data_IF_660571873631
#
_entry.id   IF_660571873631
#
_cell.length_a   1.000
_cell.length_b   1.000
_cell.length_c   1.000
_cell.angle_alpha   90.00
_cell.angle_beta   90.00
_cell.angle_gamma   90.00
#
_symmetry.space_group_name_H-M   'P 1'
#
loop_
_entity.id
_entity.type
_entity.pdbx_description
1 polymer ?
#
# COMPACT_ATOMS: atom_id res chain seq x y z
N UNK A 1 25.67 17.58 -9.51
CA UNK A 1 25.09 16.13 -10.19
C UNK A 1 24.57 15.47 -8.86
N UNK A 2 24.31 15.44 -7.47
CA UNK A 2 23.02 14.88 -6.80
C UNK A 2 21.76 15.92 -7.08
N UNK A 3 21.29 16.84 -7.74
CA UNK A 3 19.98 17.57 -8.10
C UNK A 3 19.72 16.77 -9.76
N UNK A 4 20.69 16.90 -10.56
CA UNK A 4 20.52 16.18 -11.81
C UNK A 4 19.99 15.05 -11.67
N UNK A 5 20.59 14.25 -10.52
CA UNK A 5 20.50 13.00 -10.74
C UNK A 5 18.56 12.35 -9.92
N UNK A 6 18.23 13.33 -9.21
CA UNK A 6 17.23 13.13 -8.71
C UNK A 6 15.94 13.93 -10.01
N UNK A 7 16.13 14.60 -10.41
CA UNK A 7 15.10 15.38 -11.83
C UNK A 7 15.31 14.03 -12.74
N UNK A 8 16.28 13.55 -12.96
CA UNK A 8 16.82 12.39 -13.68
C UNK A 8 15.54 10.81 -13.19
N UNK A 9 15.45 10.96 -12.20
CA UNK A 9 14.48 9.43 -11.57
C UNK A 9 13.38 10.19 -11.62
N UNK A 10 12.52 11.30 -11.69
CA UNK A 10 11.37 12.01 -11.83
C UNK A 10 11.32 11.50 -13.31
N UNK A 11 12.23 12.25 -14.41
CA UNK A 11 12.07 12.08 -15.70
C UNK A 11 11.57 10.35 -15.83
N UNK A 12 12.80 9.52 -15.62
CA UNK A 12 12.98 8.29 -16.08
C UNK A 12 11.53 7.59 -14.99
N UNK A 13 10.91 7.79 -14.18
CA UNK A 13 9.30 7.46 -13.42
C UNK A 13 8.89 7.66 -14.36
N UNK A 14 8.44 9.04 -15.16
CA UNK A 14 7.70 9.47 -16.21
C UNK A 14 7.24 8.78 -17.39
N UNK A 15 8.41 8.77 -18.00
CA UNK A 15 8.27 7.77 -19.06
C UNK A 15 8.31 6.38 -18.99
N UNK A 16 8.63 5.67 -17.88
CA UNK A 16 7.93 4.09 -17.86
C UNK A 16 6.60 4.26 -17.53
N UNK A 17 5.69 5.71 -17.32
CA UNK A 17 4.58 5.17 -16.97
C UNK A 17 3.87 5.44 -18.79
N UNK A 18 4.24 5.75 -19.70
CA UNK A 18 3.82 6.04 -20.83
C UNK A 18 4.01 5.05 -21.79
N UNK A 19 5.17 4.13 -21.43
CA UNK A 19 5.58 3.57 -22.42
C UNK A 19 4.56 1.81 -22.34
N UNK A 20 3.68 1.71 -21.45
CA UNK A 20 2.66 0.24 -21.84
C UNK A 20 0.74 0.61 -21.67
N UNK A 21 0.35 -0.76 -22.35
CA UNK A 21 -1.20 -0.78 -22.50
C UNK A 21 -1.47 -0.20 -20.96
N UNK A 22 -2.90 -0.01 -21.34
CA UNK A 22 -3.98 0.91 -20.30
C UNK A 22 -4.19 -0.34 -18.98
N UNK A 23 -3.76 -0.77 -18.53
CA UNK A 23 -3.75 -1.90 -17.57
C UNK A 23 -3.24 -0.79 -16.29
N UNK A 24 -4.41 -0.21 -15.49
CA UNK A 24 -4.44 0.56 -14.35
C UNK A 24 -3.19 1.55 -13.64
N UNK A 25 -2.42 2.30 -14.90
CA UNK A 25 -1.94 3.06 -14.25
C UNK A 25 -2.49 4.56 -13.21
N UNK A 26 -2.18 4.39 -12.13
CA UNK A 26 -2.41 5.91 -11.47
C UNK A 26 -1.22 6.51 -10.68
N UNK A 27 -1.38 7.78 -11.09
CA UNK A 27 -0.46 8.51 -9.90
C UNK A 27 -1.15 9.46 -8.71
N UNK A 28 -0.84 8.95 -7.99
CA UNK A 28 -1.66 9.65 -6.77
C UNK A 28 -0.84 10.73 -6.32
N UNK A 29 -1.51 11.85 -6.19
CA UNK A 29 -0.17 13.41 -6.33
C UNK A 29 -1.09 14.03 -4.75
N UNK A 30 -0.17 14.16 -3.73
CA UNK A 30 -0.53 15.09 -2.31
C UNK A 30 0.51 16.53 -2.02
N UNK A 31 -0.22 17.29 -2.09
CA UNK A 31 0.54 18.82 -1.80
C UNK A 31 0.41 19.34 -0.09
N UNK A 32 1.64 19.40 0.49
CA UNK A 32 1.17 19.65 1.98
C UNK A 32 2.34 20.96 2.33
N UNK A 33 1.93 21.04 3.52
CA UNK A 33 3.39 22.00 4.02
C UNK A 33 3.62 20.95 5.44
N UNK A 34 5.17 20.93 6.06
CA UNK A 34 5.20 20.76 7.37
C UNK A 34 6.14 20.96 7.96
N UNK A 35 6.19 21.07 9.38
CA UNK A 35 7.35 21.86 10.11
C UNK A 35 8.43 20.89 10.56
N UNK A 36 9.92 20.57 9.99
CA UNK A 36 11.05 19.79 10.41
C UNK A 36 11.86 20.51 11.09
N UNK A 37 12.23 19.96 12.30
CA UNK A 37 13.30 21.13 12.99
C UNK A 37 13.27 22.71 12.92
N UNK A 38 11.45 23.18 13.15
CA UNK A 38 11.05 24.38 12.96
C UNK A 38 11.13 25.21 11.87
N UNK A 39 11.93 24.55 10.65
CA UNK A 39 11.80 25.21 9.29
C UNK A 39 10.47 24.47 8.74
N UNK A 40 9.64 25.35 7.83
CA UNK A 40 8.60 24.88 7.22
C UNK A 40 9.43 24.38 5.32
N UNK A 41 8.32 23.17 5.57
CA UNK A 41 8.88 22.37 4.36
C UNK A 41 7.75 22.27 3.21
N UNK A 42 7.68 22.50 2.16
CA UNK A 42 6.38 22.00 1.72
C UNK A 42 6.45 20.81 0.81
N UNK A 43 5.52 19.86 1.15
CA UNK A 43 5.46 18.23 1.03
C UNK A 43 5.14 17.94 -0.27
N UNK A 44 5.69 17.26 -1.58
CA UNK A 44 5.11 16.73 -2.16
C UNK A 44 5.48 14.71 -2.50
N UNK A 45 4.17 14.77 -2.27
CA UNK A 45 4.00 13.04 -2.32
C UNK A 45 3.19 12.67 -3.25
N UNK A 46 4.46 11.52 -4.27
CA UNK A 46 3.40 10.46 -5.47
C UNK A 46 3.53 9.37 -4.91
N UNK A 47 2.55 8.98 -5.60
CA UNK A 47 2.20 7.34 -5.74
C UNK A 47 2.29 6.81 -6.86
N UNK A 48 2.65 6.89 -7.36
CA UNK A 48 2.79 6.12 -8.82
C UNK A 48 1.99 3.98 -8.44
N UNK A 49 1.35 4.06 -9.47
CA UNK A 49 1.74 2.41 -9.41
C UNK A 49 2.12 1.83 -10.66
N UNK A 50 3.09 1.10 -10.38
CA UNK A 50 3.20 0.35 -11.22
C UNK A 50 3.70 -0.87 -12.08
N UNK A 51 2.59 -0.84 -13.02
CA UNK A 51 2.23 -2.69 -13.41
C UNK A 51 3.25 -3.29 -13.95
N UNK A 52 3.46 -4.65 -13.58
CA UNK A 52 4.63 -5.56 -14.05
C UNK A 52 3.52 -6.58 -14.46
N UNK A 53 2.72 -6.89 -15.59
CA UNK A 53 1.90 -7.83 -15.74
C UNK A 53 1.15 -8.44 -14.72
N UNK A 54 0.85 -8.80 -13.96
CA UNK A 54 -0.45 -9.23 -13.04
C UNK A 54 0.34 -8.44 -11.37
N UNK A 55 1.28 -8.03 -11.51
CA UNK A 55 2.16 -7.93 -10.45
C UNK A 55 1.62 -6.65 -10.73
N UNK A 56 1.95 -5.57 -9.49
CA UNK A 56 1.53 -4.16 -8.98
C UNK A 56 2.14 -3.76 -8.08
N UNK A 57 3.49 -2.77 -8.19
CA UNK A 57 4.26 -2.41 -7.46
C UNK A 57 3.73 -0.62 -7.02
N UNK A 58 3.12 -0.64 -5.76
CA UNK A 58 2.48 1.20 -5.65
C UNK A 58 4.08 1.41 -4.78
N UNK A 59 4.32 2.66 -5.41
CA UNK A 59 5.75 3.59 -4.07
C UNK A 59 4.69 4.33 -3.68
N UNK A 60 5.65 4.74 -2.63
CA UNK A 60 5.25 6.47 -2.26
C UNK A 60 6.55 6.99 -1.75
N UNK A 61 6.54 8.13 -2.91
CA UNK A 61 7.88 9.23 -2.96
C UNK A 61 7.44 10.49 -2.31
N UNK A 62 7.94 10.89 -1.08
CA UNK A 62 8.22 11.70 -0.80
C UNK A 62 8.71 12.50 -0.76
N UNK A 63 8.85 14.35 -1.01
CA UNK A 63 10.15 15.35 -1.25
C UNK A 63 9.32 16.21 -0.55
N UNK A 64 10.71 16.68 0.63
CA UNK A 64 10.28 18.35 1.09
C UNK A 64 11.39 19.35 0.58
N UNK A 65 10.44 20.47 0.06
CA UNK A 65 11.82 21.40 -0.31
C UNK A 65 11.17 22.38 0.41
N UNK A 66 12.03 23.13 0.84
CA UNK A 66 12.26 24.56 1.46
C UNK A 66 12.22 25.67 0.54
N UNK A 67 11.96 27.04 0.90
CA UNK A 67 11.62 28.20 -0.07
C UNK A 67 12.30 28.65 -0.59
N UNK A 68 13.76 27.76 -0.36
CA UNK A 68 15.29 27.87 -1.25
C UNK A 68 15.62 27.15 -2.42
N UNK A 69 14.14 26.30 -2.56
CA UNK A 69 14.22 25.10 -3.72
C UNK A 69 15.03 23.72 -3.30
N UNK A 70 15.61 24.10 -1.84
CA UNK A 70 16.62 22.66 -1.60
C UNK A 70 15.66 21.41 -1.19
N UNK A 71 16.17 20.20 -1.27
CA UNK A 71 15.34 19.01 -1.20
C UNK A 71 15.67 18.69 0.49
N UNK A 72 15.11 17.85 1.38
CA UNK A 72 15.56 17.53 1.98
C UNK A 72 15.80 16.15 2.01
N UNK A 73 17.42 15.88 2.11
CA UNK A 73 18.07 14.97 1.93
C UNK A 73 18.05 13.44 2.57
N UNK A 74 17.26 13.47 4.10
CA UNK A 74 17.75 12.40 5.29
C UNK A 74 16.80 11.60 4.50
N UNK A 75 15.89 11.54 3.87
CA UNK A 75 14.83 10.08 3.12
C UNK A 75 15.73 9.65 2.26
N UNK A 76 16.94 9.90 1.43
CA UNK A 76 16.96 9.46 0.19
C UNK A 76 18.74 9.27 0.90
N UNK A 77 19.18 7.67 1.29
CA UNK A 77 20.46 8.06 1.36
C UNK A 77 20.95 6.58 0.24
N UNK A 78 21.96 6.82 -0.63
CA UNK A 78 22.41 5.92 -1.57
C UNK A 78 23.64 6.56 -1.33
N UNK A 79 24.47 6.32 -0.24
CA UNK A 79 25.68 6.33 0.25
C UNK A 79 26.28 5.02 0.42
N UNK A 80 25.69 3.84 0.00
CA UNK A 80 25.69 2.93 -0.06
C UNK A 80 25.11 1.64 -0.14
N UNK A 81 24.78 0.59 -0.70
CA UNK A 81 24.13 -0.80 -1.60
C UNK A 81 23.51 -1.00 -0.21
N UNK A 82 23.66 -1.24 0.57
CA UNK A 82 22.95 -1.60 2.14
C UNK A 82 21.74 -0.47 2.61
N UNK A 83 22.19 0.86 2.02
CA UNK A 83 21.67 1.87 2.81
C UNK A 83 20.27 2.24 1.62
N UNK A 84 21.13 2.29 0.38
CA UNK A 84 20.17 2.81 -1.12
C UNK A 84 19.18 1.13 -1.16
N UNK A 85 18.87 0.00 -0.55
CA UNK A 85 17.88 -1.16 -0.74
C UNK A 85 17.30 -0.86 0.43
N UNK A 86 17.39 -0.25 1.74
CA UNK A 86 16.40 -0.04 2.89
C UNK A 86 16.10 1.74 2.23
N UNK A 87 16.55 2.45 1.71
CA UNK A 87 15.90 3.40 1.20
C UNK A 87 14.47 3.07 -0.14
N UNK A 88 14.97 2.23 -0.65
CA UNK A 88 13.99 2.06 -2.00
C UNK A 88 13.07 1.10 -0.80
N UNK A 89 13.27 0.05 -0.04
CA UNK A 89 12.25 -0.82 0.52
C UNK A 89 11.20 0.06 1.49
N UNK A 90 11.59 1.29 2.05
CA UNK A 90 10.84 2.28 2.55
C UNK A 90 9.89 3.22 1.78
N UNK A 91 9.97 3.32 0.24
CA UNK A 91 9.28 3.40 -0.41
C UNK A 91 8.00 2.55 -0.82
N UNK A 92 8.10 1.33 -0.66
CA UNK A 92 6.99 0.42 -1.14
C UNK A 92 5.87 0.63 -0.41
N UNK A 93 4.73 1.14 -0.71
CA UNK A 93 3.51 1.59 -0.62
C UNK A 93 2.83 0.31 -0.24
N UNK A 94 2.15 -1.03 -1.60
CA UNK A 94 2.36 -2.05 -1.46
C UNK A 94 2.90 -2.80 -2.79
N UNK A 95 2.95 -4.27 -2.44
CA UNK A 95 3.01 -4.85 -3.66
C UNK A 95 1.75 -6.14 -3.76
N UNK A 96 1.20 -5.79 -5.31
CA UNK A 96 -0.08 -6.78 -5.20
C UNK A 96 -0.50 -7.58 -6.51
N UNK A 97 -0.58 -8.33 -6.09
CA UNK A 97 -0.79 -9.69 -7.48
C UNK A 97 -2.58 -9.79 -7.58
N UNK A 98 -2.44 -10.02 -9.17
CA UNK A 98 -4.21 -9.85 -9.57
C UNK A 98 -4.89 -8.57 -9.32
N UNK A 99 -5.91 -8.77 -9.19
CA UNK A 99 -7.08 -7.65 -8.42
C UNK A 99 -7.90 -8.47 -7.67
N UNK A 100 -8.90 -7.34 -6.79
CA UNK A 100 -10.22 -7.83 -6.28
C UNK A 100 -11.11 -8.84 -6.26
N UNK A 101 -11.17 -8.94 -7.62
CA UNK A 101 -12.59 -9.78 -8.27
C UNK A 101 -11.65 -10.60 -9.19
N UNK A 102 -10.60 -11.17 -9.49
CA UNK A 102 -9.90 -12.58 -9.64
C UNK A 102 -10.09 -13.52 -8.98
N UNK A 103 -9.94 -15.04 -9.34
CA UNK A 103 -9.54 -15.63 -9.17
C UNK A 103 -8.53 -16.00 -7.70
N UNK A 104 -7.80 -15.66 -7.86
CA UNK A 104 -6.18 -15.42 -7.49
C UNK A 104 -6.30 -13.73 -7.32
N UNK A 105 -5.89 -12.98 -5.64
CA UNK A 105 -5.66 -11.90 -5.30
C UNK A 105 -4.95 -11.96 -3.99
N UNK A 106 -4.07 -11.31 -3.98
CA UNK A 106 -2.43 -10.97 -2.72
C UNK A 106 -2.52 -9.45 -3.03
N UNK A 107 -2.32 -9.27 -1.83
CA UNK A 107 -1.88 -7.89 -1.26
C UNK A 107 -1.00 -7.65 -0.35
N UNK A 108 0.22 -6.94 -0.41
CA UNK A 108 1.18 -6.92 1.13
C UNK A 108 1.31 -5.79 0.83
N UNK A 109 1.36 -4.97 2.33
CA UNK A 109 1.91 -3.40 2.14
C UNK A 109 0.43 -2.55 3.06
N UNK A 110 0.12 -1.66 2.30
CA UNK A 110 -0.74 -0.82 2.73
C UNK A 110 -2.03 -1.41 2.38
N UNK A 111 -3.22 -1.51 3.38
CA UNK A 111 -4.64 -1.92 3.01
C UNK A 111 -5.38 -0.67 2.73
N UNK A 112 -6.12 -0.91 1.85
CA UNK A 112 -6.84 0.86 1.85
C UNK A 112 -8.23 -0.44 1.40
N UNK A 113 -9.74 0.19 1.80
CA UNK A 113 -10.92 -0.60 1.71
C UNK A 113 -11.05 -1.62 1.66
N UNK A 114 -10.53 -2.04 2.73
CA UNK A 114 -10.67 -3.76 3.04
C UNK A 114 -12.17 -4.11 3.95
N UNK A 115 -12.96 -5.01 2.89
CA UNK A 115 -13.88 -5.08 2.97
C UNK A 115 -14.57 -6.64 3.10
N UNK A 116 -14.94 -7.27 4.08
CA UNK A 116 -15.34 -8.64 4.34
C UNK A 116 -16.88 -9.16 4.12
N UNK A 117 -16.54 -9.51 2.83
CA UNK A 117 -18.27 -10.32 2.59
C UNK A 117 -19.31 -8.75 2.53
N UNK A 118 -20.13 -9.05 3.00
CA UNK A 118 -21.06 -7.73 3.01
C UNK A 118 -21.08 -6.92 3.76
N UNK A 119 -19.49 -6.68 4.39
CA UNK A 119 -18.96 -4.90 5.37
C UNK A 119 -19.54 -5.88 6.72
N UNK A 120 -20.35 -6.73 7.37
CA UNK A 120 -21.03 -6.66 8.49
C UNK A 120 -20.03 -6.80 9.56
N UNK A 121 -18.70 -7.28 9.71
CA UNK A 121 -18.18 -7.43 10.57
C UNK A 121 -16.88 -6.50 10.64
N UNK A 122 -16.57 -6.50 8.54
CA UNK A 122 -15.36 -5.52 8.34
C UNK A 122 -15.76 -4.55 7.29
N UNK A 123 -15.79 -3.56 7.20
CA UNK A 123 -16.61 -2.31 5.66
C UNK A 123 -15.49 -1.60 5.88
N UNK A 124 -15.01 -1.37 4.91
CA UNK A 124 -14.07 -0.70 4.42
C UNK A 124 -12.86 0.04 5.48
N UNK A 125 -12.52 -0.48 5.79
CA UNK A 125 -11.22 -0.90 6.71
C UNK A 125 -9.78 -0.33 6.27
N UNK A 126 -8.74 0.40 6.92
CA UNK A 126 -7.70 0.60 6.23
C UNK A 126 -6.89 0.89 7.30
N UNK A 127 -5.23 0.13 6.88
CA UNK A 127 -4.49 0.21 8.08
C UNK A 127 -3.41 1.49 7.97
N UNK A 128 -4.00 1.96 7.10
CA UNK A 128 -2.91 3.48 6.31
C UNK A 128 -3.43 4.91 7.23
N UNK A 129 -4.48 4.86 8.13
CA UNK A 129 -5.13 5.81 8.94
C UNK A 129 -4.04 6.88 9.59
N UNK A 130 -2.75 6.52 9.97
CA UNK A 130 -2.17 6.87 10.59
C UNK A 130 -1.16 7.17 9.74
N UNK A 131 -0.75 7.16 8.81
CA UNK A 131 0.21 7.18 7.71
C UNK A 131 0.37 8.69 7.12
N UNK A 132 1.72 9.24 6.78
CA UNK A 132 2.87 8.19 7.38
C UNK A 132 3.77 7.79 8.69
N UNK A 133 2.94 8.58 9.87
CA UNK A 133 3.15 8.61 11.38
C UNK A 133 3.64 7.34 11.74
N UNK A 134 2.38 6.26 11.55
CA UNK A 134 2.74 4.77 11.38
C UNK A 134 2.44 3.99 10.32
N UNK A 135 3.36 3.47 9.71
CA UNK A 135 3.42 2.93 8.75
C UNK A 135 3.23 1.00 9.49
N UNK A 136 2.32 0.63 8.85
CA UNK A 136 1.79 -0.73 8.95
C UNK A 136 1.87 -1.44 7.69
N UNK A 137 1.98 -2.90 8.31
CA UNK A 137 2.27 -3.38 6.73
C UNK A 137 1.38 -5.01 7.06
N UNK A 138 0.01 -4.76 6.17
CA UNK A 138 -0.93 -5.76 6.34
C UNK A 138 -0.55 -6.94 5.05
N UNK A 139 -1.72 -7.47 5.07
CA UNK A 139 -1.78 -8.71 3.98
C UNK A 139 -3.30 -8.73 4.04
N UNK A 140 -3.70 -8.61 2.55
CA UNK A 140 -5.22 -9.25 2.24
C UNK A 140 -5.11 -10.16 0.60
N UNK A 141 -5.58 -11.77 1.08
CA UNK A 141 -5.75 -12.85 0.44
C UNK A 141 -6.81 -13.24 -0.08
N UNK A 142 -6.99 -13.79 -1.75
CA UNK A 142 -8.46 -14.03 -1.91
C UNK A 142 -7.73 -15.20 -2.47
N UNK A 143 -8.48 -16.80 -2.53
CA UNK A 143 -8.02 -17.68 -3.75
C UNK A 143 -9.79 -18.77 -3.85
N UNK A 144 -9.98 -19.14 -4.91
CA UNK A 144 -10.87 -20.30 -4.99
C UNK A 144 -10.15 -21.08 -5.09
N UNK A 145 -10.86 -22.23 -4.19
CA UNK A 145 -10.36 -24.03 -4.23
C UNK A 145 -11.61 -24.49 -3.76
N UNK A 146 -12.02 -25.88 -4.74
CA UNK A 146 -12.65 -26.89 -4.24
C UNK A 146 -14.40 -26.00 -4.40
N UNK A 147 -14.27 -25.29 -4.99
CA UNK A 147 -15.72 -24.72 -5.64
C UNK A 147 -16.02 -23.66 -4.59
N UNK A 148 -15.11 -23.23 -3.63
CA UNK A 148 -15.28 -22.35 -2.32
C UNK A 148 -14.05 -21.00 -2.66
N UNK A 149 -15.07 -19.75 -2.34
CA UNK A 149 -13.79 -18.36 -2.26
C UNK A 149 -13.58 -18.68 -0.51
N UNK A 150 -12.32 -18.56 -0.49
CA UNK A 150 -11.32 -18.27 0.56
C UNK A 150 -10.77 -16.81 0.36
N UNK A 151 -11.23 -16.00 1.57
CA UNK A 151 -10.79 -14.65 1.99
C UNK A 151 -10.14 -14.58 3.07
N UNK A 152 -9.12 -13.58 3.32
CA UNK A 152 -8.48 -13.19 4.70
C UNK A 152 -7.79 -12.13 4.63
N UNK A 153 -7.94 -11.11 6.21
CA UNK A 153 -6.88 -10.09 5.84
C UNK A 153 -5.75 -9.94 7.55
N UNK A 154 -4.92 -9.57 7.42
CA UNK A 154 -4.18 -8.89 8.81
C UNK A 154 -4.02 -7.58 8.27
N UNK A 155 -3.94 -6.91 9.62
CA UNK A 155 -3.66 -5.23 9.19
C UNK A 155 -2.42 -4.95 9.76
N UNK A 156 -1.75 -6.23 10.86
CA UNK A 156 -0.39 -5.46 10.28
C UNK A 156 0.82 -6.91 11.01
N UNK A 157 1.71 -7.40 10.25
CA UNK A 157 2.43 -8.12 10.75
C UNK A 157 3.35 -8.32 12.15
N UNK A 158 3.74 -6.44 12.43
CA UNK A 158 4.23 -6.09 13.50
C UNK A 158 3.56 -6.48 15.01
N UNK A 159 2.23 -5.90 14.89
CA UNK A 159 1.73 -6.23 15.87
C UNK A 159 0.63 -7.73 16.08
N UNK A 160 1.46 -8.28 16.16
CA UNK A 160 1.08 -9.92 16.21
C UNK A 160 -0.28 -10.06 15.32
N UNK A 161 -0.69 -9.98 14.25
CA UNK A 161 -1.39 -9.90 13.03
C UNK A 161 -2.56 -9.32 13.87
N UNK A 162 -3.02 -7.87 14.71
CA UNK A 162 -4.03 -7.20 15.53
C UNK A 162 -5.52 -7.88 15.11
N UNK A 163 -5.83 -6.65 13.68
CA UNK A 163 -7.04 -6.88 13.42
C UNK A 163 -6.97 -7.88 12.37
N UNK A 164 -7.41 -9.08 12.52
CA UNK A 164 -7.69 -10.53 11.25
C UNK A 164 -8.89 -10.86 11.04
N UNK A 165 -9.15 -10.88 9.58
CA UNK A 165 -10.30 -11.23 9.35
C UNK A 165 -10.03 -12.87 8.30
N UNK A 166 -11.12 -13.44 8.59
CA UNK A 166 -11.05 -14.45 7.27
C UNK A 166 -12.72 -15.15 7.34
N UNK A 167 -12.61 -15.35 6.05
CA UNK A 167 -13.94 -15.68 5.78
C UNK A 167 -13.81 -17.11 4.43
N UNK A 168 -14.98 -17.73 4.34
CA UNK A 168 -15.24 -18.73 3.41
C UNK A 168 -16.64 -18.82 3.16
N UNK A 169 -16.80 -19.04 1.26
CA UNK A 169 -18.17 -19.07 0.79
C UNK A 169 -18.36 -19.64 0.17
N UNK A 170 -19.73 -20.19 -0.34
CA UNK A 170 -19.56 -20.75 -1.54
C UNK A 170 -21.02 -21.42 -1.88
N UNK A 171 -21.48 -21.72 -3.06
CA UNK A 171 -22.28 -21.77 -3.62
C UNK A 171 -23.22 -22.98 -2.64
N UNK A 172 -24.64 -22.54 -2.37
CA UNK A 172 -25.66 -22.99 -2.20
C UNK A 172 -26.41 -23.55 -3.05
N UNK A 173 -27.66 -24.77 -2.85
CA UNK A 173 -29.28 -25.35 -3.34
C UNK A 173 -29.65 -23.60 -4.02
N UNK A 174 -30.70 -23.68 -4.78
CA UNK A 174 -31.45 -22.39 -5.53
C UNK A 174 -30.38 -20.89 -5.61
N UNK A 175 -29.47 -21.64 -6.00
CA UNK A 175 -28.49 -20.28 -7.11
C UNK A 175 -28.05 -19.11 -5.98
N UNK A 176 -27.93 -19.31 -4.77
CA UNK A 176 -27.32 -18.66 -3.83
C UNK A 176 -26.01 -18.88 -3.24
N UNK A 177 -24.96 -17.84 -2.41
CA UNK A 177 -24.31 -18.01 -2.35
C UNK A 177 -24.25 -18.11 -1.07
N UNK A 178 -23.40 -18.88 0.35
CA UNK A 178 -23.57 -18.70 1.88
C UNK A 178 -22.25 -18.77 2.06
N UNK A 179 -22.13 -18.17 3.06
CA UNK A 179 -20.85 -18.09 3.80
C UNK A 179 -20.60 -18.06 5.09
N UNK A 180 -19.37 -17.89 5.85
CA UNK A 180 -19.14 -17.83 7.18
C UNK A 180 -18.18 -16.72 7.05
N UNK A 181 -18.22 -15.72 8.39
CA UNK A 181 -16.76 -14.91 8.85
C UNK A 181 -16.59 -14.83 9.96
N UNK A 182 -14.81 -14.71 10.46
CA UNK A 182 -14.70 -14.75 11.84
C UNK A 182 -13.51 -13.01 11.57
N UNK A 183 -13.94 -12.36 12.35
CA UNK A 183 -12.76 -11.01 12.55
C UNK A 183 -12.30 -11.40 14.38
N UNK A 184 -11.04 -11.17 14.71
CA UNK A 184 -10.98 -10.93 15.56
C UNK A 184 -9.39 -9.96 15.84
N UNK A 185 -9.61 -8.81 17.10
CA UNK A 185 -8.36 -7.82 17.05
C UNK A 185 -7.83 -8.50 18.54
N UNK A 186 -6.40 -8.36 18.27
CA UNK A 186 -5.46 -9.32 19.70
C UNK A 186 -4.96 -7.83 20.03
N UNK A 187 -5.34 -6.51 19.56
CA UNK A 187 -4.53 -5.41 19.90
C UNK A 187 -5.17 -3.93 20.36
N UNK A 188 -6.49 -4.14 20.53
CA UNK A 188 -7.67 -3.53 20.78
C UNK A 188 -7.69 -2.58 21.86
N UNK A 189 -6.22 -2.76 22.88
CA UNK A 189 -6.14 -1.93 23.86
C UNK A 189 -4.71 -1.41 23.77
N UNK A 190 -3.73 -1.79 22.82
CA UNK A 190 -2.66 -0.93 22.37
C UNK A 190 -3.14 0.38 21.95
N UNK A 191 -4.15 1.18 21.92
CA UNK A 191 -4.52 2.43 21.30
C UNK A 191 -4.82 3.60 22.50
N UNK A 192 -5.22 3.32 23.83
CA UNK A 192 -5.88 3.65 24.79
C UNK A 192 -4.40 4.52 25.94
#
# INVERSE_FOLDING_TARGET
>A
MRKIFHISLLVVLITFIQSQDVMERSVQGAFGAVTIDGKIWNQIALRPIIPIGKISLALDIVFYIDQDGNIHDDEWDFSSGERSKNSIKDKIYYIRYGKKWDPFYFQIGALDNVTMGHGILVNNYSNTILYPQVRKVGMEAKFQAFGLDFYGFTNDFKENFGLTGLRVSGPAPGGIKVGGSIAFDRNQYLGL
#
